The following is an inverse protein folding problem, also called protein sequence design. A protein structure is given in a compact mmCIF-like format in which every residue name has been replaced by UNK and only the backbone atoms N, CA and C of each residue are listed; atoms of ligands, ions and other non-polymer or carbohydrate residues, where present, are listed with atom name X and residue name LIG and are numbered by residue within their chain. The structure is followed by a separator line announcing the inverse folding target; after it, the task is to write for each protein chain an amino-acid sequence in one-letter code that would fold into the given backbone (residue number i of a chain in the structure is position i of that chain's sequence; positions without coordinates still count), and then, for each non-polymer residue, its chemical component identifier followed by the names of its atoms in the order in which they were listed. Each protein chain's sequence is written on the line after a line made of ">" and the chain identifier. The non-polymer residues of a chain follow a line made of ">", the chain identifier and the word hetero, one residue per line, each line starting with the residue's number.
data_IF_613275458745
#
_entry.id   IF_613275458745
#
_cell.length_a   1.000
_cell.length_b   1.000
_cell.length_c   1.000
_cell.angle_alpha   90.00
_cell.angle_beta   90.00
_cell.angle_gamma   90.00
#
_symmetry.space_group_name_H-M   'P 1'
#
loop_
_entity.id
_entity.type
_entity.pdbx_description
1 polymer ?
#
# COMPACT_ATOMS: atom_id res chain seq x y z
N UNK A 1 31.81 -39.25 -32.20
CA UNK A 1 31.24 -37.81 -32.76
C UNK A 1 30.19 -37.20 -31.41
N UNK A 2 30.43 -36.49 -30.69
CA UNK A 2 29.55 -35.93 -29.88
C UNK A 2 29.17 -34.88 -29.91
N UNK A 3 27.66 -34.47 -30.89
CA UNK A 3 27.13 -33.07 -31.03
C UNK A 3 26.86 -32.49 -29.82
N UNK A 4 27.52 -31.40 -29.27
CA UNK A 4 26.96 -30.64 -28.22
C UNK A 4 25.94 -29.47 -28.76
N UNK A 5 24.81 -30.10 -27.58
CA UNK A 5 23.76 -28.90 -27.49
C UNK A 5 24.32 -27.84 -26.91
N UNK A 6 24.44 -26.57 -27.67
CA UNK A 6 24.71 -25.51 -27.20
C UNK A 6 22.97 -24.43 -26.88
N UNK A 7 22.69 -24.88 -25.48
CA UNK A 7 21.67 -23.79 -25.19
C UNK A 7 21.35 -22.64 -25.53
N UNK A 8 20.26 -22.51 -26.25
CA UNK A 8 20.24 -20.85 -26.34
C UNK A 8 20.11 -20.39 -25.23
N UNK A 9 20.67 -18.95 -24.81
CA UNK A 9 20.28 -17.99 -24.34
C UNK A 9 18.88 -17.93 -23.81
N UNK A 10 18.55 -18.25 -22.52
CA UNK A 10 17.13 -17.43 -22.04
C UNK A 10 17.56 -16.54 -22.27
N UNK A 11 16.27 -15.96 -22.90
CA UNK A 11 15.80 -14.49 -22.88
C UNK A 11 15.46 -14.28 -21.51
N UNK A 12 16.35 -12.99 -20.89
CA UNK A 12 16.39 -12.43 -20.10
C UNK A 12 15.25 -11.77 -20.40
N UNK A 13 13.68 -12.38 -19.42
CA UNK A 13 12.62 -11.60 -19.92
C UNK A 13 12.86 -9.77 -19.08
N UNK A 14 12.69 -8.91 -19.54
CA UNK A 14 12.60 -7.61 -19.32
C UNK A 14 12.64 -7.45 -17.73
N UNK A 15 13.86 -7.27 -16.71
CA UNK A 15 13.30 -7.11 -15.74
C UNK A 15 12.07 -6.28 -15.14
N UNK A 16 11.15 -7.46 -14.96
CA UNK A 16 9.81 -6.18 -14.09
C UNK A 16 10.53 -5.43 -13.12
N UNK A 17 10.26 -4.38 -13.17
CA UNK A 17 10.56 -3.30 -12.36
C UNK A 17 9.83 -3.81 -10.73
N UNK A 18 10.73 -3.94 -9.95
CA UNK A 18 10.49 -4.38 -9.18
C UNK A 18 9.34 -3.10 -8.39
N UNK A 19 8.21 -3.51 -7.69
CA UNK A 19 7.34 -2.85 -7.00
C UNK A 19 8.61 -1.77 -5.83
N UNK A 20 8.10 -0.53 -6.36
CA UNK A 20 8.26 0.30 -4.83
C UNK A 20 7.55 0.59 -4.05
N UNK A 21 7.67 0.40 -2.88
CA UNK A 21 7.09 0.24 -1.01
C UNK A 21 6.09 1.83 -1.64
N UNK A 22 4.71 1.72 -1.38
CA UNK A 22 4.53 1.41 0.06
C UNK A 22 3.49 0.19 0.20
N UNK A 23 3.36 -0.15 1.30
CA UNK A 23 2.36 -1.40 1.56
C UNK A 23 1.58 -1.08 2.14
N UNK A 24 0.15 -1.00 1.97
CA UNK A 24 -1.20 -0.22 2.82
C UNK A 24 -1.58 -2.15 3.29
N UNK A 25 -2.03 -1.61 4.63
CA UNK A 25 -2.80 -2.72 5.45
C UNK A 25 -4.64 -1.58 6.01
N UNK A 26 -5.13 -2.39 5.24
CA UNK A 26 -6.35 -1.91 5.42
C UNK A 26 -7.34 -2.96 6.13
N UNK A 27 -7.88 -1.88 7.16
CA UNK A 27 -8.30 -2.95 8.57
C UNK A 27 -9.53 -1.93 8.81
N UNK A 28 -11.08 -3.24 8.50
CA UNK A 28 -12.10 -2.65 8.80
C UNK A 28 -13.21 -3.44 9.48
N UNK A 29 -14.05 -2.30 10.52
CA UNK A 29 -14.74 -3.22 11.83
C UNK A 29 -15.85 -3.95 11.23
N UNK A 30 -16.07 -4.26 10.32
CA UNK A 30 -17.26 -5.23 9.66
C UNK A 30 -16.54 -6.06 8.56
N UNK A 31 -17.63 -7.07 8.73
CA UNK A 31 -17.30 -7.87 7.02
C UNK A 31 -17.87 -6.84 6.40
N UNK A 32 -17.51 -7.48 5.08
CA UNK A 32 -17.29 -6.94 3.57
C UNK A 32 -17.41 -8.11 2.92
N UNK A 33 -17.81 -7.77 1.81
CA UNK A 33 -17.76 -8.34 0.33
C UNK A 33 -16.52 -8.25 -0.51
N UNK A 34 -16.43 -9.58 -1.42
CA UNK A 34 -15.13 -9.27 -2.59
C UNK A 34 -15.54 -7.87 -3.11
N UNK A 35 -16.44 -7.59 -3.73
CA UNK A 35 -16.40 -6.55 -4.17
C UNK A 35 -15.91 -5.42 -3.52
N UNK A 36 -16.70 -4.89 -2.50
CA UNK A 36 -16.05 -4.24 -1.43
C UNK A 36 -14.51 -4.27 -1.14
N UNK A 37 -13.90 -5.18 -0.99
CA UNK A 37 -12.38 -5.26 -0.80
C UNK A 37 -12.17 -4.96 -1.78
N UNK A 38 -12.50 -5.04 -3.20
CA UNK A 38 -11.88 -4.70 -4.50
C UNK A 38 -11.92 -3.10 -4.09
N UNK A 39 -12.94 -2.38 -4.23
CA UNK A 39 -13.09 -0.82 -4.13
C UNK A 39 -12.07 -0.65 -2.87
N UNK A 40 -11.91 -1.01 -1.80
CA UNK A 40 -11.27 -0.24 -0.81
C UNK A 40 -10.26 -0.64 -0.70
N UNK A 41 -9.79 -1.56 -1.59
CA UNK A 41 -8.16 -1.66 -1.87
C UNK A 41 -7.75 -1.07 -3.18
N UNK A 42 -8.75 -0.47 -4.08
CA UNK A 42 -8.35 0.55 -5.41
C UNK A 42 -8.40 1.88 -4.74
N UNK A 43 -9.22 1.98 -3.66
CA UNK A 43 -9.47 3.40 -2.78
C UNK A 43 -8.10 4.02 -2.23
N UNK A 44 -7.47 3.02 -1.95
CA UNK A 44 -6.22 3.00 -1.22
C UNK A 44 -4.91 3.40 -2.04
N UNK A 45 -5.36 2.31 -2.72
CA UNK A 45 -4.03 2.47 -4.15
C UNK A 45 -4.16 3.83 -4.98
N UNK A 46 -4.90 4.22 -5.39
CA UNK A 46 -5.18 5.59 -6.11
C UNK A 46 -4.72 6.60 -5.23
N UNK A 47 -5.08 6.21 -3.77
CA UNK A 47 -4.57 7.53 -3.52
C UNK A 47 -3.03 7.60 -3.16
N UNK A 48 -2.36 6.69 -3.36
CA UNK A 48 -0.85 6.80 -3.45
C UNK A 48 -0.48 7.19 -4.13
N UNK A 49 -1.06 6.44 -5.57
CA UNK A 49 -0.93 7.12 -6.78
C UNK A 49 -0.61 8.53 -7.26
N UNK A 50 -1.80 9.09 -6.64
CA UNK A 50 -2.11 10.64 -6.49
C UNK A 50 -1.18 11.65 -5.80
N UNK A 51 -0.87 10.90 -4.63
CA UNK A 51 -0.33 11.36 -3.39
C UNK A 51 1.32 11.17 -3.34
N UNK A 52 1.35 10.26 -3.64
CA UNK A 52 2.93 9.60 -3.88
C UNK A 52 4.05 9.34 -4.93
N UNK A 53 3.37 9.33 -6.11
CA UNK A 53 3.54 9.60 -7.49
C UNK A 53 4.35 8.44 -8.04
N UNK A 54 3.75 6.74 -6.80
CA UNK A 54 3.75 5.72 -7.07
C UNK A 54 3.65 5.62 -8.46
N UNK A 55 4.54 4.23 -9.10
CA UNK A 55 3.78 3.59 -10.29
C UNK A 55 2.45 2.96 -10.17
N UNK A 56 1.68 3.06 -10.72
CA UNK A 56 0.21 2.41 -11.05
C UNK A 56 0.30 0.59 -10.79
N UNK A 57 0.87 0.40 -11.37
CA UNK A 57 1.18 -1.09 -11.24
C UNK A 57 1.80 -1.61 -9.89
N UNK A 58 2.42 -0.73 -9.32
CA UNK A 58 3.02 -1.35 -7.58
C UNK A 58 2.16 -1.29 -6.95
N UNK A 59 1.09 -2.36 -6.61
CA UNK A 59 0.12 -2.88 -5.91
C UNK A 59 0.59 -3.78 -5.04
N UNK A 60 0.79 -3.10 -3.71
CA UNK A 60 0.81 -4.46 -2.62
C UNK A 60 -0.04 -3.42 -1.45
N UNK A 61 -1.15 -4.68 -1.35
CA UNK A 61 -1.86 -4.16 0.23
C UNK A 61 -2.87 -4.98 0.87
N UNK A 62 -2.98 -5.55 1.39
CA UNK A 62 -3.86 -6.39 2.65
C UNK A 62 -5.01 -5.84 3.18
N UNK A 63 -6.01 -6.58 2.95
CA UNK A 63 -7.65 -6.22 3.86
C UNK A 63 -7.65 -7.07 4.98
N UNK A 64 -8.53 -6.82 6.12
CA UNK A 64 -8.42 -7.60 6.69
C UNK A 64 -9.82 -6.74 7.85
N UNK A 65 -10.61 -7.54 7.75
CA UNK A 65 -12.10 -7.41 8.53
C UNK A 65 -11.85 -8.13 9.67
N UNK A 66 -12.62 -7.00 10.59
CA UNK A 66 -12.59 -7.55 12.10
C UNK A 66 -13.76 -8.18 12.49
N UNK A 67 -14.04 -8.84 13.02
CA UNK A 67 -15.34 -8.97 14.83
C UNK A 67 -15.06 -7.50 14.86
N UNK A 68 -16.71 -7.22 15.11
CA UNK A 68 -17.17 -5.80 15.73
C UNK A 68 -16.87 -5.62 17.49
N UNK A 69 -16.43 -6.78 18.06
CA UNK A 69 -16.18 -7.26 19.46
C UNK A 69 -14.20 -7.05 19.55
N UNK A 70 -13.42 -7.66 18.58
CA UNK A 70 -12.43 -7.51 18.32
C UNK A 70 -11.45 -6.61 17.60
N UNK A 71 -11.93 -4.95 16.94
CA UNK A 71 -11.86 -3.44 16.68
C UNK A 71 -11.95 -2.47 17.58
N UNK A 72 -11.96 -1.94 18.90
CA UNK A 72 -12.66 -1.23 19.80
C UNK A 72 -12.11 0.30 18.92
N UNK A 73 -13.16 1.08 18.90
CA UNK A 73 -12.78 2.50 19.19
C UNK A 73 -13.88 2.83 19.53
N UNK A 74 -13.01 4.21 20.22
CA UNK A 74 -13.66 5.28 20.57
C UNK A 74 -14.03 5.50 22.22
N UNK A 75 -14.06 6.93 22.77
CA UNK A 75 -14.35 7.41 23.96
C UNK A 75 -15.63 7.14 24.26
N UNK A 76 -16.12 6.47 25.21
CA UNK A 76 -17.86 6.40 25.47
C UNK A 76 -19.20 5.58 24.59
N UNK A 77 -20.16 5.96 24.11
CA UNK A 77 -21.27 4.91 23.85
C UNK A 77 -20.70 4.82 22.19
N UNK A 78 -20.45 5.31 22.17
CA UNK A 78 -20.21 5.99 20.62
C UNK A 78 -19.65 4.75 19.65
N UNK A 79 -20.28 3.63 19.12
CA UNK A 79 -19.58 2.69 18.65
C UNK A 79 -19.45 3.29 16.79
N UNK A 80 -18.38 2.84 16.51
CA UNK A 80 -18.02 3.52 14.66
C UNK A 80 -18.49 2.42 13.80
N UNK A 81 -19.29 1.82 13.44
CA UNK A 81 -19.79 0.57 12.64
C UNK A 81 -18.98 0.54 11.47
N UNK A 82 -18.24 1.68 10.65
CA UNK A 82 -17.48 1.63 9.83
C UNK A 82 -15.70 1.63 10.21
N UNK A 83 -15.33 1.75 10.96
CA UNK A 83 -14.20 1.95 11.77
C UNK A 83 -13.19 1.47 10.90
N UNK A 84 -12.51 2.37 10.43
CA UNK A 84 -11.10 1.71 9.13
C UNK A 84 -10.01 2.54 9.32
N UNK A 85 -9.00 1.40 9.85
CA UNK A 85 -7.84 1.99 9.92
C UNK A 85 -7.00 1.38 8.96
N UNK A 86 -6.09 2.57 7.94
CA UNK A 86 -5.05 2.37 7.16
C UNK A 86 -3.80 2.35 8.03
N UNK A 87 -3.00 1.40 7.53
CA UNK A 87 -1.60 1.73 8.09
C UNK A 87 -0.72 1.49 6.71
N UNK A 88 0.44 2.22 6.28
CA UNK A 88 1.01 2.19 5.01
C UNK A 88 2.20 2.37 5.63
N UNK A 89 2.97 0.96 5.49
CA UNK A 89 4.76 0.93 5.57
C UNK A 89 5.52 1.71 4.19
N UNK A 90 6.14 2.31 4.34
CA UNK A 90 7.06 3.17 3.09
C UNK A 90 8.43 3.55 3.20
N UNK A 91 8.87 4.09 2.82
CA UNK A 91 10.19 4.70 2.88
C UNK A 91 10.43 5.74 2.74
N UNK A 92 11.19 6.38 3.95
CA UNK A 92 11.39 8.14 4.08
C UNK A 92 11.56 8.92 2.74
N UNK A 93 11.07 9.92 3.59
CA UNK A 93 11.36 11.16 1.54
C UNK A 93 10.37 11.77 1.83
N UNK A 94 9.00 11.38 1.87
CA UNK A 94 8.26 12.58 1.40
C UNK A 94 7.86 13.76 2.15
N UNK A 95 7.40 14.51 1.91
CA UNK A 95 7.14 16.05 3.10
C UNK A 95 5.85 15.80 3.14
N UNK A 96 5.31 16.86 4.30
CA UNK A 96 4.49 16.71 4.90
C UNK A 96 3.43 17.06 4.14
N UNK A 97 3.02 17.77 2.74
CA UNK A 97 2.08 18.00 2.13
C UNK A 97 1.87 17.21 0.92
N UNK A 98 2.73 16.05 0.69
CA UNK A 98 2.23 14.62 0.24
C UNK A 98 1.45 13.83 0.77
N UNK A 99 2.04 13.72 1.94
CA UNK A 99 0.93 13.29 3.13
C UNK A 99 -0.05 13.93 3.77
N UNK A 100 -0.54 14.88 3.62
CA UNK A 100 -1.62 15.98 3.79
C UNK A 100 -2.80 15.47 2.30
N UNK A 101 -1.50 15.44 1.29
CA UNK A 101 -2.35 15.08 -0.10
C UNK A 101 -2.93 13.89 0.20
N UNK A 102 -2.54 12.62 0.72
CA UNK A 102 -2.37 10.96 0.86
C UNK A 102 -3.80 11.02 1.94
N UNK A 103 -3.50 11.54 3.08
CA UNK A 103 -5.15 11.56 3.76
C UNK A 103 -6.09 12.14 3.50
N UNK A 104 -6.10 13.36 2.95
CA UNK A 104 -7.10 13.67 1.92
C UNK A 104 -7.82 12.66 0.78
N UNK A 105 -6.82 12.23 0.19
CA UNK A 105 -7.24 11.37 -0.93
C UNK A 105 -7.75 10.26 -0.43
N UNK A 106 -7.33 9.36 0.38
CA UNK A 106 -8.24 8.76 1.06
C UNK A 106 -9.46 8.59 1.60
N UNK A 107 -9.38 10.06 2.44
CA UNK A 107 -10.74 10.39 3.09
C UNK A 107 -11.88 10.45 1.93
N UNK A 108 -11.45 11.16 1.04
CA UNK A 108 -12.11 11.48 -0.35
C UNK A 108 -12.66 10.39 -0.90
N UNK A 109 -11.96 9.54 -1.48
CA UNK A 109 -12.18 8.45 -1.81
C UNK A 109 -13.31 7.16 -1.27
N UNK A 110 -12.61 7.10 0.30
CA UNK A 110 -13.50 6.46 1.25
C UNK A 110 -14.68 6.84 1.51
N UNK A 111 -15.42 8.13 1.12
CA UNK A 111 -16.06 8.96 1.54
C UNK A 111 -17.16 8.47 0.30
N UNK A 112 -16.64 8.19 -0.78
CA UNK A 112 -17.99 7.79 -1.81
C UNK A 112 -18.24 5.81 -1.80
N UNK A 113 -17.59 5.15 -0.46
CA UNK A 113 -17.64 4.32 -0.79
C UNK A 113 -18.77 4.26 0.71
N UNK A 114 -18.88 5.27 1.26
CA UNK A 114 -20.15 5.17 2.42
C UNK A 114 -19.12 5.25 3.68
N UNK A 115 -18.11 5.32 3.91
CA UNK A 115 -17.43 5.76 4.97
C UNK A 115 -16.97 6.79 5.47
N UNK A 116 -17.53 7.23 6.78
CA UNK A 116 -17.36 8.68 7.35
C UNK A 116 -15.80 8.94 7.48
N UNK A 117 -15.83 10.19 6.96
CA UNK A 117 -14.47 11.09 7.40
C UNK A 117 -13.87 10.18 8.88
N UNK A 118 -14.64 10.52 9.43
CA UNK A 118 -14.02 10.55 11.24
C UNK A 118 -14.68 9.07 11.68
N UNK A 119 -14.58 8.24 10.80
CA UNK A 119 -14.24 6.59 11.40
C UNK A 119 -13.03 6.40 10.43
N UNK A 120 -12.46 7.16 9.90
CA UNK A 120 -11.14 6.74 9.52
C UNK A 120 -9.98 7.37 9.86
N UNK A 121 -8.68 6.40 10.47
CA UNK A 121 -7.53 6.35 10.99
C UNK A 121 -6.41 6.15 9.85
N UNK A 122 -5.50 6.98 9.38
CA UNK A 122 -4.43 6.40 8.97
C UNK A 122 -2.83 6.66 9.27
N UNK A 123 -2.42 6.16 9.71
CA UNK A 123 -0.44 6.07 9.90
C UNK A 123 0.20 5.47 9.08
N UNK A 124 1.16 6.53 8.97
CA UNK A 124 2.07 6.25 7.64
C UNK A 124 3.63 5.53 8.92
N UNK A 125 4.23 4.69 8.24
CA UNK A 125 4.87 3.89 8.85
C UNK A 125 6.47 3.75 8.34
N UNK A 126 7.14 4.95 8.13
CA UNK A 126 8.52 4.98 7.47
C UNK A 126 9.77 4.56 7.88
N UNK A 127 10.33 3.94 7.18
CA UNK A 127 11.64 3.11 7.47
C UNK A 127 12.78 3.79 6.62
N UNK A 128 13.86 3.49 6.65
CA UNK A 128 15.05 3.52 5.65
C UNK A 128 15.01 2.43 4.77
N UNK A 129 15.55 2.91 3.78
CA UNK A 129 15.51 2.40 2.34
C UNK A 129 16.87 1.12 2.85
N UNK A 130 17.73 1.13 3.47
CA UNK A 130 18.61 -0.20 4.26
C UNK A 130 17.58 -1.18 4.94
N UNK A 131 16.90 -0.29 5.56
CA UNK A 131 15.50 -1.31 6.12
C UNK A 131 14.37 -2.47 5.60
N UNK A 132 15.03 -2.67 4.08
CA UNK A 132 14.44 -2.91 3.57
C UNK A 132 14.61 -3.99 2.63
N UNK A 133 14.56 -5.67 2.68
CA UNK A 133 14.85 -6.49 1.79
C UNK A 133 14.13 -6.45 0.30
N UNK A 134 14.75 -6.50 -0.37
CA UNK A 134 14.00 -6.77 -2.02
C UNK A 134 14.70 -7.55 -2.72
N UNK A 135 14.13 -7.55 -3.76
CA UNK A 135 14.83 -8.27 -5.25
C UNK A 135 15.80 -9.82 -4.78
N UNK A 136 15.01 -10.55 -3.71
CA UNK A 136 15.76 -12.22 -3.55
C UNK A 136 16.92 -11.26 -2.15
N UNK A 137 16.45 -10.70 -1.71
CA UNK A 137 17.56 -10.64 -0.66
C UNK A 137 18.29 -9.12 -0.64
N UNK A 138 18.21 -8.39 -1.70
CA UNK A 138 18.94 -7.23 -1.35
C UNK A 138 18.79 -6.01 -0.58
N UNK A 139 19.32 -5.39 -0.14
CA UNK A 139 18.77 -4.36 1.02
C UNK A 139 18.34 -2.94 -0.55
N UNK A 140 16.98 -2.18 -0.13
CA UNK A 140 16.91 -1.30 -1.30
C UNK A 140 17.56 0.19 -1.58
N UNK A 141 18.83 0.26 -0.18
CA UNK A 141 19.31 1.34 -0.47
C UNK A 141 20.51 0.48 -1.34
N UNK A 142 20.77 -0.42 -1.95
CA UNK A 142 21.59 -0.56 -2.87
C UNK A 142 21.28 -0.71 -4.21
N UNK A 143 19.91 -0.53 -5.04
CA UNK A 143 19.24 -1.18 -5.57
C UNK A 143 19.20 0.05 -6.38
N UNK A 144 18.39 0.37 -7.87
CA UNK A 144 17.82 1.30 -8.48
C UNK A 144 16.00 1.07 -8.34
N UNK A 145 15.51 1.74 -7.72
CA UNK A 145 14.38 1.62 -7.71
C UNK A 145 13.53 2.06 -8.70
N UNK A 146 13.76 2.82 -9.71
CA UNK A 146 13.71 3.10 -10.89
C UNK A 146 12.52 4.46 -10.99
N UNK A 147 11.94 4.80 -9.81
CA UNK A 147 11.19 5.84 -9.16
C UNK A 147 11.45 6.97 -7.96
N UNK A 148 11.22 8.35 -7.82
CA UNK A 148 11.75 8.83 -6.92
C UNK A 148 10.62 8.85 -5.37
N UNK A 149 11.74 8.75 -4.59
CA UNK A 149 10.57 8.54 -2.97
C UNK A 149 10.53 10.13 -1.99
N UNK A 150 11.80 10.66 -2.97
CA UNK A 150 11.71 11.95 -2.32
C UNK A 150 10.90 13.04 -2.55
N UNK A 151 9.47 13.76 -2.83
CA UNK A 151 8.69 14.31 -3.01
C UNK A 151 8.19 15.79 -1.79
#
# INVERSE_FOLDING_TARGET
>A
MLEGHRGAPRHVSSLKKEPGMPVGLIEIRRPTSAEEDDALIAAVHESLVAAFEIPRGDRHHRLVTHDPSRMVRGTGDQVADNYTRITIDCFVGRSINAKRTLYREIITRLATLGIDPLDVSVLLRESPLENWGIRGGQAASDVDLGFTVTI
#
